data_IF_776842629428
#
_entry.id   IF_776842629428
#
_cell.length_a   1.000
_cell.length_b   1.000
_cell.length_c   1.000
_cell.angle_alpha   90.00
_cell.angle_beta   90.00
_cell.angle_gamma   90.00
#
_symmetry.space_group_name_H-M   'P 1'
#
loop_
_entity.id
_entity.type
_entity.pdbx_description
1 polymer ?
#
# COMPACT_ATOMS: atom_id res chain seq x y z
N UNK A 1 -34.36 31.08 -50.98
CA UNK A 1 -34.38 30.72 -49.82
C UNK A 1 -34.42 29.00 -48.76
N UNK A 2 -34.34 28.11 -49.45
CA UNK A 2 -34.70 27.07 -49.06
C UNK A 2 -33.34 26.64 -48.10
N UNK A 3 -31.81 27.03 -48.17
CA UNK A 3 -30.70 25.91 -47.80
C UNK A 3 -30.80 26.19 -46.58
N UNK A 4 -30.96 26.94 -45.72
CA UNK A 4 -30.80 27.39 -44.00
C UNK A 4 -31.68 27.08 -43.40
N UNK A 5 -33.27 26.63 -44.33
CA UNK A 5 -33.96 25.72 -43.00
C UNK A 5 -33.69 24.35 -43.38
N UNK A 6 -33.38 23.37 -44.12
CA UNK A 6 -32.36 22.58 -44.67
C UNK A 6 -31.48 22.16 -43.78
N UNK A 7 -30.36 23.28 -43.36
CA UNK A 7 -29.30 22.98 -42.01
C UNK A 7 -29.99 23.11 -40.80
N UNK A 8 -30.61 23.91 -40.56
CA UNK A 8 -31.53 23.64 -38.85
C UNK A 8 -32.34 22.56 -38.74
N UNK A 9 -33.04 22.11 -39.99
CA UNK A 9 -33.46 20.78 -39.59
C UNK A 9 -32.62 19.62 -39.14
N UNK A 10 -31.41 19.58 -40.00
CA UNK A 10 -30.57 18.51 -39.56
C UNK A 10 -29.83 18.72 -38.46
N UNK A 11 -29.92 20.06 -37.87
CA UNK A 11 -29.28 20.34 -36.35
C UNK A 11 -30.42 20.02 -35.50
N UNK A 12 -31.59 20.05 -35.28
CA UNK A 12 -32.49 19.78 -34.62
C UNK A 12 -32.86 17.84 -34.73
N UNK A 13 -32.36 17.42 -35.86
CA UNK A 13 -32.32 16.11 -36.28
C UNK A 13 -31.55 15.21 -35.24
N UNK A 14 -30.11 15.95 -35.26
CA UNK A 14 -29.09 15.48 -34.13
C UNK A 14 -29.31 15.59 -32.79
N UNK A 15 -30.61 15.90 -32.55
CA UNK A 15 -30.88 15.13 -31.19
C UNK A 15 -30.20 13.92 -30.74
N UNK A 16 -28.65 14.33 -29.68
CA UNK A 16 -28.43 13.12 -29.01
C UNK A 16 -29.47 12.16 -28.54
N UNK A 17 -29.45 11.17 -29.18
CA UNK A 17 -30.11 9.72 -28.50
C UNK A 17 -29.77 10.39 -26.89
N UNK A 18 -30.49 11.10 -26.13
CA UNK A 18 -30.61 11.18 -24.79
C UNK A 18 -30.58 9.25 -24.28
N UNK A 19 -29.30 9.75 -23.85
CA UNK A 19 -28.85 8.22 -22.78
C UNK A 19 -29.88 8.20 -22.03
N UNK A 20 -30.22 6.51 -22.10
CA UNK A 20 -31.27 6.00 -21.08
C UNK A 20 -31.10 6.76 -19.84
N UNK A 21 -31.76 6.80 -19.26
CA UNK A 21 -31.97 7.43 -17.09
C UNK A 21 -31.38 7.00 -16.97
N UNK A 22 -31.52 5.75 -16.54
CA UNK A 22 -30.42 4.42 -15.37
C UNK A 22 -29.34 4.70 -15.93
N UNK A 23 -28.90 4.80 -17.41
CA UNK A 23 -27.06 4.94 -17.87
C UNK A 23 -26.72 6.11 -17.29
N UNK A 24 -27.65 7.36 -17.64
CA UNK A 24 -27.09 8.48 -17.08
C UNK A 24 -26.61 8.76 -15.65
N UNK A 25 -27.47 7.90 -14.75
CA UNK A 25 -27.87 7.92 -13.54
C UNK A 25 -26.52 7.25 -12.86
N UNK A 26 -26.10 5.67 -13.65
CA UNK A 26 -24.76 5.16 -13.59
C UNK A 26 -24.10 5.83 -13.72
N UNK A 27 -23.30 6.39 -14.76
CA UNK A 27 -22.67 7.40 -15.40
C UNK A 27 -21.98 8.51 -14.42
N UNK A 28 -23.44 9.75 -13.66
CA UNK A 28 -22.90 10.94 -12.72
C UNK A 28 -22.84 10.04 -11.48
N UNK A 29 -22.99 9.00 -10.82
CA UNK A 29 -22.70 7.95 -9.84
C UNK A 29 -21.10 7.94 -9.78
N UNK A 30 -21.16 7.38 -10.53
CA UNK A 30 -19.38 6.94 -11.04
C UNK A 30 -18.54 8.43 -11.21
N UNK A 31 -18.78 9.27 -12.07
CA UNK A 31 -18.28 10.55 -12.15
C UNK A 31 -18.06 10.81 -10.32
N UNK A 32 -19.13 11.20 -9.94
CA UNK A 32 -19.46 11.78 -8.67
C UNK A 32 -18.92 11.21 -7.69
N UNK A 33 -18.52 9.75 -7.20
CA UNK A 33 -17.33 9.35 -6.62
C UNK A 33 -15.89 9.12 -6.99
N UNK A 34 -15.76 9.30 -8.14
CA UNK A 34 -14.02 9.93 -8.77
C UNK A 34 -13.96 11.37 -8.38
N UNK A 35 -14.45 12.31 -8.25
CA UNK A 35 -14.49 14.01 -8.27
C UNK A 35 -14.32 13.87 -6.94
N UNK A 36 -14.94 13.13 -5.81
CA UNK A 36 -14.98 13.29 -4.05
C UNK A 36 -13.37 12.92 -3.88
N UNK A 37 -13.07 11.44 -4.40
CA UNK A 37 -11.46 11.06 -4.47
C UNK A 37 -10.48 11.85 -4.74
N UNK A 38 -10.61 12.51 -5.68
CA UNK A 38 -9.40 13.51 -5.95
C UNK A 38 -9.40 14.73 -5.37
N UNK A 39 -10.18 14.74 -4.60
CA UNK A 39 -10.13 16.22 -3.14
C UNK A 39 -9.96 15.71 -1.82
N UNK A 40 -9.27 14.33 -2.48
CA UNK A 40 -8.67 14.05 -0.88
C UNK A 40 -7.38 13.30 -1.52
N UNK A 41 -6.51 13.93 -2.58
CA UNK A 41 -5.40 13.94 -3.17
C UNK A 41 -4.52 14.46 -2.37
N UNK A 42 -3.21 14.10 -1.62
CA UNK A 42 -2.26 14.50 -0.59
C UNK A 42 -1.55 14.61 -1.69
N UNK A 43 -0.44 16.04 -1.21
CA UNK A 43 0.72 16.06 -2.07
C UNK A 43 1.58 14.97 -1.68
N UNK A 44 2.72 14.74 -2.56
CA UNK A 44 4.27 13.75 -2.27
C UNK A 44 5.13 13.74 -1.09
N UNK A 45 4.62 13.00 -0.13
CA UNK A 45 5.79 13.50 0.55
C UNK A 45 7.42 12.80 0.37
N UNK A 46 8.27 13.65 0.31
CA UNK A 46 9.39 13.58 -0.19
C UNK A 46 10.21 12.92 0.58
N UNK A 47 9.27 11.16 1.02
CA UNK A 47 9.95 10.40 2.19
C UNK A 47 10.53 9.34 1.38
N UNK A 48 11.05 8.05 1.86
CA UNK A 48 10.96 6.57 1.31
C UNK A 48 9.78 5.89 1.84
N UNK A 49 9.07 5.07 1.23
CA UNK A 49 7.78 4.29 1.65
C UNK A 49 8.02 2.78 1.24
N UNK A 50 7.94 2.13 2.35
CA UNK A 50 8.18 1.04 2.78
C UNK A 50 7.47 -0.11 0.85
N UNK A 51 6.15 0.63 0.81
CA UNK A 51 5.78 0.25 -0.50
C UNK A 51 6.56 -0.12 -1.65
N UNK A 52 7.00 1.22 -2.14
CA UNK A 52 7.89 1.60 -3.33
C UNK A 52 9.45 1.03 -2.98
N UNK A 53 9.90 0.05 -2.17
CA UNK A 53 11.53 -0.36 -1.98
C UNK A 53 11.15 -1.33 -3.26
N UNK A 54 10.75 -1.92 -3.58
CA UNK A 54 10.61 -2.72 -5.08
C UNK A 54 11.44 -2.02 -5.87
N UNK A 55 11.36 -0.83 -6.27
CA UNK A 55 12.15 -0.38 -7.05
C UNK A 55 13.09 0.62 -6.97
N UNK A 56 14.36 0.75 -7.13
CA UNK A 56 15.19 2.15 -6.78
C UNK A 56 14.92 3.87 -7.27
N UNK A 57 14.61 3.26 -8.99
CA UNK A 57 13.94 4.85 -9.75
C UNK A 57 12.95 5.49 -9.05
N UNK A 58 11.53 4.17 -8.42
CA UNK A 58 10.60 4.77 -7.86
C UNK A 58 10.82 5.54 -6.78
N UNK A 59 11.88 4.87 -5.57
CA UNK A 59 12.18 5.67 -4.35
C UNK A 59 12.41 6.53 -4.62
N UNK A 60 13.82 6.79 -5.64
CA UNK A 60 14.25 8.18 -6.31
C UNK A 60 13.23 9.54 -6.64
N UNK A 61 12.12 9.24 -7.74
CA UNK A 61 11.24 10.16 -8.07
C UNK A 61 10.47 10.25 -6.55
N UNK A 62 10.45 9.54 -5.55
CA UNK A 62 9.25 9.78 -4.76
C UNK A 62 10.35 11.07 -4.00
N UNK A 63 11.29 10.49 -3.09
CA UNK A 63 12.22 11.02 -2.32
C UNK A 63 12.70 12.27 -3.42
N UNK A 64 13.13 12.36 -4.35
CA UNK A 64 13.39 14.09 -4.89
C UNK A 64 11.62 14.75 -5.34
N UNK A 65 10.96 14.46 -4.49
CA UNK A 65 9.09 15.07 -4.93
C UNK A 65 9.17 14.57 -6.69
N UNK A 66 9.36 14.05 -7.35
CA UNK A 66 8.79 13.90 -8.41
C UNK A 66 7.68 13.54 -8.67
N UNK A 67 6.75 14.79 -9.51
CA UNK A 67 5.06 14.29 -9.91
C UNK A 67 4.97 13.30 -9.83
N UNK A 68 3.81 12.83 -9.82
CA UNK A 68 3.73 11.19 -9.85
C UNK A 68 2.36 11.31 -11.30
N UNK A 69 2.95 10.69 -11.89
CA UNK A 69 1.92 10.52 -13.02
C UNK A 69 -0.06 10.84 -12.46
N UNK A 70 -0.83 10.91 -13.02
CA UNK A 70 -1.65 11.42 -13.17
C UNK A 70 -2.96 9.42 -13.24
N UNK A 71 -3.05 9.64 -12.14
CA UNK A 71 -3.59 8.35 -11.98
C UNK A 71 -5.29 8.77 -12.18
N UNK A 72 -5.65 7.91 -14.04
CA UNK A 72 -6.80 8.26 -14.12
C UNK A 72 -7.85 6.89 -12.39
N UNK A 73 -7.63 7.23 -11.23
CA UNK A 73 -8.34 6.43 -10.08
C UNK A 73 -10.04 5.89 -10.95
N UNK A 74 -10.42 5.17 -11.52
CA UNK A 74 -11.53 5.06 -11.69
C UNK A 74 -12.72 4.51 -10.69
N UNK A 75 -13.95 4.58 -10.85
CA UNK A 75 -14.79 4.03 -10.03
C UNK A 75 -14.34 2.66 -9.39
N UNK A 76 -14.46 1.48 -10.23
CA UNK A 76 -13.77 0.15 -9.64
C UNK A 76 -12.62 0.35 -8.54
N UNK A 77 -11.55 1.07 -8.99
CA UNK A 77 -10.22 1.12 -8.61
C UNK A 77 -10.68 1.56 -6.71
N UNK A 78 -11.47 2.67 -7.26
CA UNK A 78 -11.66 3.71 -5.83
C UNK A 78 -12.50 2.39 -4.97
N UNK A 79 -13.64 1.97 -5.50
CA UNK A 79 -14.27 0.50 -4.84
C UNK A 79 -13.40 -0.40 -3.79
N UNK A 80 -12.25 -0.77 -4.77
CA UNK A 80 -11.54 -2.08 -4.57
C UNK A 80 -10.65 -1.60 -2.78
N UNK A 81 -10.17 -0.09 -3.54
CA UNK A 81 -9.48 0.57 -2.17
C UNK A 81 -10.39 0.55 -1.21
N UNK A 82 -11.41 1.33 -1.21
CA UNK A 82 -12.47 1.39 0.14
C UNK A 82 -12.66 0.27 0.55
N UNK A 83 -12.82 -1.16 0.05
CA UNK A 83 -13.18 -2.38 0.55
C UNK A 83 -11.97 -2.77 1.49
N UNK A 84 -10.73 -2.38 0.77
CA UNK A 84 -9.62 -3.00 1.29
C UNK A 84 -9.59 -1.98 2.83
N UNK A 85 -9.70 -1.02 2.79
CA UNK A 85 -9.13 -0.31 3.98
C UNK A 85 -10.61 -0.41 4.96
N UNK A 86 -11.90 -0.93 4.72
CA UNK A 86 -13.11 -1.52 5.69
C UNK A 86 -12.82 -2.42 6.54
N UNK A 87 -11.77 -3.24 5.14
CA UNK A 87 -11.75 -4.69 5.59
C UNK A 87 -10.31 -4.43 6.61
N UNK A 88 -9.70 -3.82 6.62
CA UNK A 88 -8.37 -3.43 7.52
C UNK A 88 -9.05 -3.31 9.25
N UNK A 89 -9.59 -1.97 8.71
CA UNK A 89 -10.23 -1.83 10.14
C UNK A 89 -11.01 -3.22 11.03
N UNK A 90 -11.97 -3.72 10.39
CA UNK A 90 -12.63 -4.86 10.99
C UNK A 90 -11.82 -5.73 11.31
N UNK A 91 -11.12 -6.18 11.22
CA UNK A 91 -9.57 -7.35 10.98
C UNK A 91 -8.58 -6.77 12.47
N UNK A 92 -7.98 -5.83 12.62
CA UNK A 92 -7.54 -5.08 13.35
C UNK A 92 -8.29 -4.74 14.88
N UNK A 93 -9.58 -4.82 14.56
CA UNK A 93 -10.70 -4.52 15.60
C UNK A 93 -10.83 -5.86 16.55
N UNK A 94 -10.69 -6.37 15.47
CA UNK A 94 -11.02 -8.31 15.70
C UNK A 94 -10.05 -8.85 16.85
N UNK A 95 -8.35 -8.05 15.92
CA UNK A 95 -6.93 -8.66 16.89
C UNK A 95 -7.12 -7.84 17.65
N UNK A 96 -7.48 -6.37 18.09
CA UNK A 96 -7.62 -5.65 19.44
C UNK A 96 -8.27 -6.66 20.82
N UNK A 97 -9.63 -6.81 20.50
CA UNK A 97 -10.42 -7.37 21.33
C UNK A 97 -9.92 -8.89 22.03
N UNK A 98 -8.77 -9.78 21.07
CA UNK A 98 -8.35 -11.10 21.15
C UNK A 98 -8.33 -11.19 22.58
N UNK A 99 -7.62 -10.26 23.59
CA UNK A 99 -7.16 -10.80 24.74
C UNK A 99 -8.31 -10.39 25.66
N UNK A 100 -9.12 -9.50 25.28
CA UNK A 100 -10.56 -9.62 26.59
C UNK A 100 -11.44 -10.41 26.15
N UNK A 101 -11.31 -10.83 24.91
CA UNK A 101 -11.78 -12.37 24.91
C UNK A 101 -10.66 -14.00 25.48
N UNK A 102 -10.17 -13.58 26.03
CA UNK A 102 -9.33 -14.69 26.47
C UNK A 102 -8.25 -15.49 26.05
N UNK A 103 -7.88 -15.33 24.72
CA UNK A 103 -6.90 -15.61 23.64
C UNK A 103 -5.44 -15.17 24.29
N UNK A 104 -4.60 -15.84 23.62
CA UNK A 104 -3.21 -15.64 23.93
C UNK A 104 -2.61 -14.88 23.08
N UNK A 105 -3.21 -13.55 22.43
CA UNK A 105 -2.54 -12.82 21.47
C UNK A 105 -3.32 -11.35 22.41
N UNK A 106 -2.29 -10.25 21.87
CA UNK A 106 -2.66 -8.97 22.68
C UNK A 106 -1.86 -7.98 21.04
N UNK A 107 -3.46 -7.30 20.87
CA UNK A 107 -2.70 -6.02 19.86
C UNK A 107 -1.81 -4.71 20.96
N UNK A 108 -0.96 -4.44 20.44
CA UNK A 108 -0.20 -3.81 20.81
C UNK A 108 0.09 -2.42 20.04
N UNK A 109 -0.72 -1.20 20.61
CA UNK A 109 -0.81 0.24 19.94
C UNK A 109 0.94 0.52 19.87
N UNK A 110 1.21 0.92 18.76
CA UNK A 110 2.71 1.19 18.15
C UNK A 110 3.29 2.28 19.07
N UNK A 111 2.75 3.20 19.83
CA UNK A 111 3.37 4.12 20.71
C UNK A 111 3.42 3.54 22.28
N UNK A 112 2.66 2.34 22.41
CA UNK A 112 2.70 1.90 23.79
C UNK A 112 4.09 0.80 23.44
N UNK A 113 4.34 0.85 22.29
CA UNK A 113 5.32 -0.51 21.73
C UNK A 113 6.70 0.29 21.92
N UNK A 114 6.58 1.25 21.50
CA UNK A 114 7.58 2.14 21.52
C UNK A 114 8.49 2.56 23.06
N UNK A 115 7.03 3.05 23.62
CA UNK A 115 7.12 3.29 25.44
C UNK A 115 7.91 2.29 25.91
N UNK A 116 7.43 1.04 25.55
CA UNK A 116 8.47 0.06 26.28
C UNK A 116 9.73 -0.30 25.52
N UNK A 117 9.86 -0.39 24.41
CA UNK A 117 11.75 -0.26 23.57
C UNK A 117 12.44 0.78 24.69
N UNK A 118 11.78 1.74 24.70
CA UNK A 118 12.73 2.97 25.25
C UNK A 118 13.02 2.76 26.88
N UNK A 119 11.93 2.10 27.57
CA UNK A 119 12.23 1.90 28.89
C UNK A 119 13.33 0.72 29.30
N UNK A 120 13.47 -0.26 28.17
CA UNK A 120 14.28 -1.19 28.06
C UNK A 120 14.95 -0.55 27.68
N UNK A 121 16.05 0.75 27.47
CA UNK A 121 16.86 1.31 27.03
C UNK A 121 16.71 1.39 25.53
N UNK A 122 16.43 1.22 24.84
CA UNK A 122 16.37 0.72 23.35
C UNK A 122 15.47 1.90 22.81
N UNK A 123 16.19 3.04 22.46
CA UNK A 123 15.51 4.00 21.76
C UNK A 123 15.57 3.79 19.99
N UNK A 124 14.44 3.88 19.64
CA UNK A 124 14.21 3.28 18.35
C UNK A 124 14.03 5.00 17.02
N UNK A 125 14.96 4.92 16.31
CA UNK A 125 14.56 6.46 15.37
C UNK A 125 13.69 6.69 14.47
N UNK A 126 12.55 6.50 15.44
CA UNK A 126 11.29 6.22 14.95
C UNK A 126 10.28 7.31 15.64
N UNK A 127 9.67 8.26 14.50
CA UNK A 127 9.15 9.16 15.49
C UNK A 127 7.38 9.34 15.26
N UNK A 128 6.31 9.46 15.88
CA UNK A 128 5.11 9.10 15.96
C UNK A 128 4.80 10.52 15.27
N UNK A 129 3.83 10.11 14.18
CA UNK A 129 3.32 11.72 13.38
C UNK A 129 1.92 11.96 13.31
N UNK A 130 0.97 10.57 13.90
CA UNK A 130 -0.42 11.11 14.05
C UNK A 130 -0.87 9.44 13.93
N UNK A 131 -2.45 9.35 13.92
CA UNK A 131 -3.09 8.46 14.06
C UNK A 131 -4.33 8.24 13.04
N UNK A 132 -4.52 6.92 11.94
CA UNK A 132 -5.10 7.30 11.30
C UNK A 132 -6.48 5.82 11.34
N UNK A 133 -7.76 6.04 12.23
CA UNK A 133 -7.93 4.86 12.64
C UNK A 133 -7.08 4.04 13.58
N UNK A 134 -6.86 2.91 13.79
CA UNK A 134 -6.05 1.81 14.51
C UNK A 134 -4.30 1.93 14.06
N UNK A 135 -3.93 2.71 12.60
CA UNK A 135 -2.80 2.79 12.07
C UNK A 135 -2.31 4.47 12.95
N UNK A 136 -0.80 4.02 12.91
CA UNK A 136 0.08 4.33 13.40
C UNK A 136 0.76 5.35 12.43
N UNK A 137 0.96 6.46 11.91
CA UNK A 137 1.91 7.45 11.30
C UNK A 137 2.96 7.20 11.72
N UNK A 138 4.05 6.87 11.39
CA UNK A 138 5.40 6.44 11.95
C UNK A 138 6.66 7.29 10.52
N UNK A 139 7.21 7.72 11.48
CA UNK A 139 8.31 8.46 10.38
C UNK A 139 10.12 7.91 10.95
N UNK A 140 10.93 7.44 10.37
CA UNK A 140 12.28 6.79 11.20
C UNK A 140 13.06 8.19 9.95
N UNK A 141 13.63 8.37 11.32
CA UNK A 141 14.46 10.18 10.65
C UNK A 141 15.96 9.88 10.13
N UNK A 142 16.58 9.08 10.58
CA UNK A 142 17.94 8.47 9.74
C UNK A 142 17.70 8.29 8.34
N UNK A 143 16.88 7.56 8.08
CA UNK A 143 16.29 6.92 6.85
C UNK A 143 15.17 7.47 6.13
N UNK A 144 14.98 8.06 6.75
CA UNK A 144 13.77 8.95 5.68
C UNK A 144 12.78 8.47 5.69
N UNK A 145 12.36 7.35 6.42
CA UNK A 145 11.05 6.78 6.13
C UNK A 145 9.54 7.28 6.39
N UNK A 146 9.03 7.20 5.92
CA UNK A 146 7.45 7.41 6.50
C UNK A 146 6.71 5.77 5.42
N UNK A 147 5.74 5.98 7.39
CA UNK A 147 5.59 4.36 7.06
C UNK A 147 3.92 4.19 7.77
N UNK A 148 3.18 3.02 7.42
CA UNK A 148 1.86 2.56 8.79
C UNK A 148 2.28 1.17 8.40
N UNK A 149 2.38 0.24 9.57
CA UNK A 149 1.96 -0.50 9.32
C UNK A 149 0.90 -0.81 10.31
N UNK A 150 0.05 -2.58 9.74
CA UNK A 150 -1.18 -2.62 10.63
C UNK A 150 -1.26 -2.69 11.89
N UNK A 151 -0.25 -3.41 12.50
CA UNK A 151 -0.12 -3.11 14.10
C UNK A 151 1.30 -3.96 14.53
N UNK A 152 1.65 -4.16 15.99
CA UNK A 152 2.36 -5.09 16.84
C UNK A 152 1.19 -6.08 17.17
N UNK A 153 1.30 -7.27 16.97
CA UNK A 153 0.59 -8.49 18.46
C UNK A 153 1.68 -8.97 19.19
N UNK A 154 1.55 -9.18 20.20
CA UNK A 154 2.38 -9.98 21.13
C UNK A 154 1.57 -11.39 22.03
N UNK A 155 2.88 -12.40 21.62
CA UNK A 155 1.99 -13.66 21.55
C UNK A 155 1.98 -13.50 23.62
N UNK A 156 0.99 -13.62 24.27
CA UNK A 156 1.33 -13.46 25.77
C UNK A 156 1.62 -14.52 26.12
N UNK A 157 1.69 -15.89 26.18
CA UNK A 157 2.71 -17.05 26.96
C UNK A 157 4.11 -16.70 26.49
N UNK A 158 4.59 -15.93 25.68
CA UNK A 158 6.16 -16.25 25.59
C UNK A 158 6.38 -14.72 25.28
N UNK A 159 5.53 -13.57 25.85
CA UNK A 159 6.01 -12.44 25.22
C UNK A 159 6.62 -11.71 24.20
N UNK A 160 6.50 -12.54 23.41
CA UNK A 160 7.32 -12.03 22.16
C UNK A 160 6.21 -10.75 21.21
N UNK A 161 6.90 -9.87 20.78
CA UNK A 161 6.22 -9.16 19.78
C UNK A 161 6.66 -9.71 18.08
N UNK A 162 5.38 -9.59 17.74
CA UNK A 162 5.54 -9.44 16.05
C UNK A 162 4.76 -8.57 15.33
N UNK A 163 5.33 -8.27 14.12
CA UNK A 163 4.25 -7.57 13.23
C UNK A 163 3.47 -8.14 12.79
N UNK A 164 2.67 -7.36 12.89
CA UNK A 164 1.24 -7.79 12.14
C UNK A 164 0.97 -6.87 10.83
N UNK A 165 0.60 -7.61 9.64
CA UNK A 165 0.39 -6.84 8.57
C UNK A 165 -0.90 -7.65 7.84
N UNK A 166 -1.81 -7.27 7.43
CA UNK A 166 -3.06 -7.50 6.73
C UNK A 166 -2.84 -7.26 4.95
N UNK A 167 -3.30 -8.53 4.64
CA UNK A 167 -3.44 -8.49 2.78
C UNK A 167 -4.78 -9.08 2.29
N UNK A 168 -5.44 -7.84 1.70
CA UNK A 168 -6.71 -8.39 1.52
C UNK A 168 -6.48 -8.12 -0.64
N UNK A 169 -6.77 -9.14 -1.02
CA UNK A 169 -6.49 -10.07 -2.48
C UNK A 169 -7.49 -10.43 -2.92
N UNK A 170 -7.90 -9.90 -4.60
CA UNK A 170 -8.45 -10.80 -5.62
C UNK A 170 -8.24 -12.67 -5.84
N UNK A 171 -9.21 -13.57 -5.80
CA UNK A 171 -8.83 -14.84 -6.13
C UNK A 171 -7.96 -14.95 -7.10
N UNK A 172 -7.94 -14.25 -8.09
CA UNK A 172 -7.04 -14.74 -8.87
C UNK A 172 -5.36 -14.59 -8.44
N UNK A 173 -5.32 -13.48 -7.62
CA UNK A 173 -4.00 -13.22 -6.79
C UNK A 173 -3.41 -13.76 -5.91
N UNK A 174 -4.66 -14.85 -5.01
CA UNK A 174 -4.32 -15.57 -3.78
C UNK A 174 -4.00 -16.43 -4.39
N UNK A 175 -4.42 -17.49 -5.49
CA UNK A 175 -4.66 -19.10 -5.68
C UNK A 175 -3.29 -18.79 -6.84
N UNK A 176 -2.82 -17.72 -7.64
CA UNK A 176 -1.74 -17.76 -8.16
C UNK A 176 -0.28 -17.31 -8.04
N UNK A 177 -0.04 -17.53 -6.59
CA UNK A 177 1.50 -16.77 -6.17
C UNK A 177 1.75 -18.54 -5.51
N UNK A 178 0.75 -19.14 -5.49
CA UNK A 178 1.44 -20.21 -5.25
C UNK A 178 1.37 -21.30 -6.30
N UNK A 179 3.01 -21.90 -6.44
CA UNK A 179 2.98 -22.34 -7.52
C UNK A 179 2.67 -23.92 -7.92
N UNK A 180 1.98 -24.54 -6.81
CA UNK A 180 0.93 -25.71 -6.65
C UNK A 180 -0.12 -25.54 -7.36
N UNK A 181 -0.91 -25.40 -8.68
CA UNK A 181 -1.61 -25.05 -9.59
C UNK A 181 -2.80 -26.57 -8.52
N UNK A 182 -3.50 -25.64 -7.63
CA UNK A 182 -4.40 -26.13 -7.14
C UNK A 182 -4.74 -26.12 -5.67
N UNK A 183 -3.66 -25.45 -4.94
CA UNK A 183 -3.93 -25.23 -3.31
C UNK A 183 -4.56 -23.91 -3.47
N UNK A 184 -5.67 -23.99 -2.57
CA UNK A 184 -6.73 -23.43 -1.78
C UNK A 184 -5.91 -22.14 -0.86
N UNK A 185 -5.08 -22.41 -0.72
CA UNK A 185 -4.01 -21.45 0.45
C UNK A 185 -3.01 -21.20 0.32
N UNK A 186 -2.50 -19.46 0.68
CA UNK A 186 -1.44 -19.03 0.92
C UNK A 186 -0.46 -19.90 1.85
N UNK A 187 0.66 -20.65 1.40
CA UNK A 187 1.80 -21.11 2.06
C UNK A 187 2.47 -20.11 2.44
N UNK A 188 2.74 -19.17 1.75
CA UNK A 188 4.49 -18.37 1.57
C UNK A 188 4.25 -16.74 1.65
N UNK A 189 4.78 -15.81 2.57
CA UNK A 189 4.35 -14.36 2.29
C UNK A 189 4.96 -14.41 0.98
N UNK A 190 4.04 -13.02 0.03
CA UNK A 190 3.87 -12.83 -1.46
C UNK A 190 5.75 -12.42 -1.60
N UNK A 191 6.66 -12.21 -2.38
CA UNK A 191 7.50 -11.44 -2.39
C UNK A 191 7.60 -9.97 -2.84
N UNK A 192 6.10 -9.93 -3.41
CA UNK A 192 5.87 -8.49 -3.37
C UNK A 192 5.69 -7.74 -1.87
N UNK A 193 5.28 -8.33 -0.90
CA UNK A 193 4.97 -7.87 0.63
C UNK A 193 6.37 -7.49 1.09
N UNK A 194 7.16 -8.63 0.95
CA UNK A 194 8.63 -8.71 1.88
C UNK A 194 9.57 -8.14 2.07
N UNK A 195 9.48 -6.96 0.85
CA UNK A 195 10.22 -5.76 1.19
C UNK A 195 9.92 -4.72 2.15
N UNK A 196 8.32 -4.70 2.27
CA UNK A 196 7.59 -3.91 3.06
C UNK A 196 7.60 -4.49 4.70
N UNK A 197 7.35 -5.80 4.48
CA UNK A 197 8.11 -6.13 5.96
C UNK A 197 9.18 -6.17 6.62
N UNK A 198 10.34 -6.43 6.13
CA UNK A 198 11.15 -6.12 6.11
C UNK A 198 12.10 -4.80 6.65
N UNK A 199 11.17 -3.41 6.18
CA UNK A 199 11.36 -2.18 6.23
C UNK A 199 10.84 -2.04 7.28
N UNK A 200 9.65 -2.88 7.69
CA UNK A 200 8.75 -2.70 8.87
C UNK A 200 9.54 -2.70 10.24
N UNK A 201 10.00 -4.40 9.92
CA UNK A 201 10.48 -5.32 11.17
C UNK A 201 12.23 -4.58 11.22
N UNK A 202 12.95 -3.89 10.66
CA UNK A 202 13.64 -3.07 10.20
C UNK A 202 13.56 -1.83 11.47
N UNK A 203 12.44 -0.88 10.93
CA UNK A 203 12.32 0.33 11.51
C UNK A 203 12.04 0.41 13.49
N UNK A 204 11.50 -0.92 13.31
CA UNK A 204 10.49 -1.33 14.41
C UNK A 204 11.52 -2.29 15.72
N UNK A 205 12.37 -2.55 15.15
CA UNK A 205 13.07 -3.41 15.97
C UNK A 205 12.56 -4.98 16.07
N UNK A 206 11.87 -5.32 15.50
CA UNK A 206 11.20 -6.95 15.16
C UNK A 206 12.18 -7.70 13.92
N UNK A 207 11.37 -9.05 14.49
CA UNK A 207 12.32 -10.46 13.79
C UNK A 207 11.64 -10.76 13.02
N UNK A 208 10.30 -10.73 13.69
CA UNK A 208 9.24 -12.01 12.81
C UNK A 208 7.75 -11.43 12.30
N UNK A 209 7.58 -11.69 11.71
CA UNK A 209 5.89 -11.12 11.43
C UNK A 209 4.74 -12.30 10.77
N UNK A 210 3.30 -11.40 11.23
CA UNK A 210 2.58 -12.52 10.85
C UNK A 210 2.03 -11.80 9.72
N UNK A 211 1.55 -12.28 8.58
CA UNK A 211 0.97 -11.75 7.05
C UNK A 211 -0.16 -12.58 7.29
N UNK A 212 -1.60 -11.99 7.58
CA UNK A 212 -2.91 -12.40 7.07
C UNK A 212 -3.28 -12.35 5.89
N UNK A 213 -3.69 -12.98 5.14
CA UNK A 213 -4.59 -12.89 3.69
C UNK A 213 -5.88 -12.72 3.85
N UNK A 214 -6.34 -11.64 3.18
CA UNK A 214 -7.54 -12.71 3.20
C UNK A 214 -8.10 -12.43 1.59
N UNK A 215 -9.06 -13.61 0.86
CA UNK A 215 -9.41 -13.64 -0.33
C UNK A 215 -10.58 -12.56 -0.41
N UNK A 216 -10.28 -11.32 -1.23
CA UNK A 216 -11.66 -10.69 -0.85
C UNK A 216 -13.20 -11.01 -1.90
N UNK A 217 -12.78 -12.05 -2.73
CA UNK A 217 -14.17 -12.79 -3.19
C UNK A 217 -14.74 -13.49 -2.42
N UNK A 218 -14.52 -14.14 -1.38
CA UNK A 218 -14.90 -15.09 -0.61
C UNK A 218 -14.56 -14.92 0.97
N UNK A 219 -14.06 -14.25 1.22
CA UNK A 219 -13.43 -13.64 2.79
C UNK A 219 -12.59 -14.78 3.46
N UNK A 220 -12.31 -15.78 2.44
CA UNK A 220 -11.25 -17.04 3.25
C UNK A 220 -9.77 -16.19 4.00
N UNK A 221 -9.93 -16.47 4.87
CA UNK A 221 -8.50 -15.67 5.95
C UNK A 221 -7.34 -16.82 5.64
N UNK A 222 -6.23 -16.93 5.49
CA UNK A 222 -4.77 -17.57 5.59
C UNK A 222 -3.84 -17.06 6.22
N UNK A 223 -3.32 -17.09 6.90
CA UNK A 223 -2.14 -17.10 7.73
C UNK A 223 -0.85 -17.77 7.28
N UNK A 224 0.37 -17.74 6.57
CA UNK A 224 1.34 -18.19 6.17
C UNK A 224 2.12 -18.94 7.46
N UNK A 225 3.25 -19.52 7.39
CA UNK A 225 4.26 -19.62 8.30
C UNK A 225 4.74 -17.98 9.16
N UNK A 226 5.05 -17.92 9.95
CA UNK A 226 5.52 -16.81 10.61
C UNK A 226 6.92 -16.40 9.85
N UNK A 227 6.74 -14.94 9.05
CA UNK A 227 7.92 -14.74 8.68
C UNK A 227 9.14 -13.90 8.98
N UNK A 228 9.92 -15.01 9.18
CA UNK A 228 11.64 -14.68 9.96
C UNK A 228 12.30 -13.26 8.94
N UNK A 229 12.72 -12.28 10.11
CA UNK A 229 13.44 -11.46 9.08
C UNK A 229 15.04 -10.98 9.67
N UNK A 230 15.65 -11.75 9.04
CA UNK A 230 17.15 -11.94 9.49
C UNK A 230 17.81 -10.70 9.29
N UNK A 231 19.39 -10.51 10.32
CA UNK A 231 19.52 -8.78 10.32
C UNK A 231 20.12 -8.85 8.85
N UNK A 232 20.66 -9.80 8.15
CA UNK A 232 20.86 -9.10 6.56
C UNK A 232 19.74 -8.64 5.80
N UNK A 233 18.41 -9.71 6.05
CA UNK A 233 17.50 -9.01 5.23
C UNK A 233 17.48 -7.23 6.00
N UNK A 234 17.07 -7.28 6.92
CA UNK A 234 17.54 -5.42 7.28
C UNK A 234 18.39 -4.66 6.51
N UNK A 235 19.76 -5.22 6.82
CA UNK A 235 20.65 -4.58 6.62
C UNK A 235 20.85 -4.44 5.05
N UNK A 236 20.19 -4.95 4.27
CA UNK A 236 19.84 -5.30 2.79
C UNK A 236 19.03 -4.04 2.33
N UNK A 237 17.83 -3.23 2.99
CA UNK A 237 16.78 -2.40 3.10
C UNK A 237 17.67 -1.41 3.59
N UNK A 238 18.63 -0.76 4.33
CA UNK A 238 19.50 0.21 4.64
C UNK A 238 20.32 0.44 3.61
N UNK A 239 21.04 -1.06 2.88
CA UNK A 239 21.72 -0.73 2.14
C UNK A 239 21.15 0.16 0.86
N UNK A 240 20.00 -0.40 0.55
CA UNK A 240 19.01 -0.20 -0.54
C UNK A 240 18.53 1.51 -0.75
N UNK A 241 18.09 2.14 0.30
CA UNK A 241 18.21 3.22 0.86
C UNK A 241 19.51 4.61 0.59
N UNK A 242 20.61 3.47 1.40
CA UNK A 242 21.98 4.52 0.91
C UNK A 242 22.12 4.49 -0.51
N UNK A 243 22.47 3.46 -1.15
CA UNK A 243 22.35 3.46 -2.57
C UNK A 243 21.72 4.70 -3.03
N UNK A 244 20.11 4.72 -2.81
CA UNK A 244 19.58 5.69 -3.71
C UNK A 244 19.81 6.66 -2.75
N UNK A 245 20.05 7.37 -2.00
CA UNK A 245 20.56 8.64 -1.77
C UNK A 245 22.07 8.72 -2.14
N UNK A 246 22.72 8.06 -2.86
CA UNK A 246 23.80 8.55 -3.50
C UNK A 246 23.77 8.97 -4.87
N UNK A 247 22.35 8.20 -5.42
CA UNK A 247 21.74 8.50 -6.72
C UNK A 247 21.06 10.66 -6.51
N UNK A 248 19.98 10.47 -5.40
CA UNK A 248 19.75 11.91 -5.07
C UNK A 248 20.94 12.68 -5.21
N UNK A 249 21.95 12.22 -4.59
CA UNK A 249 23.02 13.75 -4.03
C UNK A 249 23.69 13.88 -5.00
N UNK A 250 23.97 12.94 -6.32
CA UNK A 250 24.41 13.12 -7.45
C UNK A 250 23.02 13.59 -8.83
N UNK A 251 22.01 13.67 -8.25
CA UNK A 251 21.06 14.03 -8.78
C UNK A 251 20.73 13.54 -10.35
N UNK A 252 21.04 12.44 -10.40
CA UNK A 252 20.87 11.11 -11.69
C UNK A 252 20.05 9.99 -11.18
N UNK A 253 19.43 9.91 -11.80
CA UNK A 253 17.91 8.70 -11.78
C UNK A 253 19.02 7.19 -11.83
N UNK A 254 18.73 6.40 -10.77
CA UNK A 254 19.40 4.93 -10.93
C UNK A 254 19.30 4.04 -12.36
N UNK A 255 20.12 3.40 -12.64
CA UNK A 255 19.53 2.44 -13.89
C UNK A 255 18.20 2.52 -13.98
N UNK A 256 17.87 1.49 -15.00
CA UNK A 256 16.24 1.39 -15.10
C UNK A 256 16.36 -0.27 -14.83
N UNK A 257 15.54 -0.74 -14.13
CA UNK A 257 15.75 -2.07 -14.04
C UNK A 257 14.27 -2.60 -15.29
N UNK A 258 13.94 -3.88 -15.77
CA UNK A 258 13.11 -4.13 -17.02
C UNK A 258 12.27 -5.40 -15.89
N UNK A 259 12.20 -5.08 -15.09
CA UNK A 259 10.84 -5.93 -14.42
C UNK A 259 9.33 -5.49 -14.79
N UNK A 260 9.02 -6.19 -15.30
CA UNK A 260 7.59 -5.81 -16.27
C UNK A 260 6.70 -5.64 -14.90
N UNK A 261 6.92 -6.35 -13.86
CA UNK A 261 5.76 -6.22 -13.11
C UNK A 261 5.46 -4.90 -12.03
N UNK A 262 6.69 -4.90 -11.64
CA UNK A 262 6.67 -3.07 -10.82
C UNK A 262 6.42 -2.49 -11.69
N UNK A 263 6.83 -2.47 -12.98
CA UNK A 263 6.71 -1.11 -13.90
C UNK A 263 5.16 -0.82 -14.74
N UNK A 264 4.23 -1.98 -13.68
CA UNK A 264 3.11 -2.21 -15.15
C UNK A 264 2.21 -1.35 -14.21
N UNK A 265 2.01 -1.10 -12.33
CA UNK A 265 1.39 -0.05 -11.68
C UNK A 265 1.98 0.63 -11.23
N UNK A 266 3.71 1.30 -11.18
CA UNK A 266 4.16 2.51 -11.12
C UNK A 266 3.77 3.81 -11.50
N UNK A 267 3.70 4.50 -10.69
CA UNK A 267 3.09 6.24 -10.76
C UNK A 267 4.07 6.61 -11.32
N UNK A 268 5.17 6.69 -11.85
CA UNK A 268 6.33 7.30 -12.31
C UNK A 268 6.95 6.90 -13.50
N UNK A 269 6.27 6.22 -14.56
CA UNK A 269 6.50 5.84 -15.55
C UNK A 269 6.04 6.94 -16.53
N UNK A 270 6.01 7.99 -16.91
CA UNK A 270 6.44 9.22 -17.37
C UNK A 270 7.76 9.68 -17.22
N UNK A 271 7.73 9.82 -15.93
CA UNK A 271 9.20 10.61 -15.57
C UNK A 271 10.97 9.29 -15.73
N UNK A 272 10.37 8.14 -15.37
CA UNK A 272 11.07 7.00 -15.97
C UNK A 272 11.47 7.12 -17.52
N UNK A 273 10.40 6.84 -18.14
CA UNK A 273 10.50 6.92 -19.57
C UNK A 273 11.69 8.47 -19.84
N UNK A 274 10.95 9.51 -19.60
CA UNK A 274 12.01 10.44 -20.07
C UNK A 274 13.49 10.72 -20.02
N UNK A 275 14.06 9.75 -18.80
CA UNK A 275 14.91 10.02 -18.47
C UNK A 275 16.17 8.53 -18.92
N UNK A 276 15.33 8.38 -19.84
CA UNK A 276 15.99 7.23 -20.72
C UNK A 276 16.26 5.72 -19.89
N UNK A 277 16.74 4.84 -20.63
CA UNK A 277 17.79 3.67 -20.62
C UNK A 277 18.98 4.39 -19.83
#
# INVERSE_FOLDING_TARGET
>A
MNNTRRKLGKLVTASAKKQPLNKAFLTDVMSAIEVLDRKGSRMPSKTYKPSSMVCMRQMYYQVTGEKPDESRTDYASIGMADTGTRRHVAIQEAIASMAELGYDWKYLDVEEYLREKWAQGKCLDVQVRGKRGVETSLYHKTLNISFMCDGIVRYIPSGENLLFEFKNQISFKYSHDDKDRGAVSKSHVDEAHEDQICTYCMALDLDRALVLYENRDNCNLECPEVFEVTPEMKQARVDKILECDSYVERQVPPPMHFDSKPCRWCQYKTACKKHGR
#
